data_IF_877166235067
#
_entry.id   IF_877166235067
#
_cell.length_a   1.000
_cell.length_b   1.000
_cell.length_c   1.000
_cell.angle_alpha   90.00
_cell.angle_beta   90.00
_cell.angle_gamma   90.00
#
_symmetry.space_group_name_H-M   'P 1'
#
loop_
_entity.id
_entity.type
_entity.pdbx_description
1 polymer ?
#
# COMPACT_ATOMS: atom_id res chain seq x y z
N UNK A 1 -63.68 75.61 50.86
CA UNK A 1 -64.27 74.15 50.36
C UNK A 1 -63.10 73.42 50.27
N UNK A 2 -62.47 72.80 51.25
CA UNK A 2 -61.75 71.66 51.00
C UNK A 2 -61.89 70.33 51.82
N UNK A 3 -62.94 69.59 51.44
CA UNK A 3 -63.50 68.46 52.11
C UNK A 3 -61.97 67.36 52.20
N UNK A 4 -61.48 67.39 52.79
CA UNK A 4 -60.80 66.21 52.90
C UNK A 4 -61.54 64.66 53.44
N UNK A 5 -61.86 64.10 52.44
CA UNK A 5 -62.29 62.85 52.94
C UNK A 5 -61.38 61.88 53.25
N UNK A 6 -61.74 61.35 54.39
CA UNK A 6 -60.90 60.30 54.76
C UNK A 6 -61.44 58.89 54.63
N UNK A 7 -60.68 58.42 53.70
CA UNK A 7 -61.35 56.88 53.63
C UNK A 7 -60.32 56.25 54.59
N UNK A 8 -61.21 55.39 55.35
CA UNK A 8 -61.07 54.67 56.34
C UNK A 8 -61.21 53.02 56.35
N UNK A 9 -59.57 52.86 55.85
CA UNK A 9 -59.71 51.47 55.42
C UNK A 9 -59.64 50.59 56.33
N UNK A 10 -60.99 49.56 56.82
CA UNK A 10 -61.01 48.77 58.05
C UNK A 10 -60.35 47.31 57.44
N UNK A 11 -58.80 47.52 58.21
CA UNK A 11 -58.17 45.93 57.82
C UNK A 11 -58.90 44.96 59.26
N UNK A 12 -58.90 43.64 58.69
CA UNK A 12 -59.58 42.71 59.82
C UNK A 12 -58.28 42.54 60.60
N UNK A 13 -59.06 42.11 62.09
CA UNK A 13 -57.62 41.95 62.56
C UNK A 13 -57.11 40.53 62.19
N UNK A 14 -57.56 39.42 61.55
CA UNK A 14 -57.05 38.19 60.92
C UNK A 14 -55.97 38.66 59.98
N UNK A 15 -55.88 39.73 59.35
CA UNK A 15 -55.12 40.07 58.05
C UNK A 15 -54.44 40.44 59.11
N UNK A 16 -54.35 41.29 59.87
CA UNK A 16 -53.56 42.17 60.62
C UNK A 16 -52.29 41.52 60.94
N UNK A 17 -52.86 40.21 61.52
CA UNK A 17 -52.16 39.36 62.74
C UNK A 17 -51.03 38.25 61.05
N UNK A 18 -52.15 37.98 59.97
CA UNK A 18 -51.29 37.08 59.45
C UNK A 18 -50.19 37.99 58.14
N UNK A 19 -50.17 39.11 57.83
CA UNK A 19 -49.67 40.27 57.31
C UNK A 19 -48.35 40.42 58.60
N UNK A 20 -48.75 40.44 59.97
CA UNK A 20 -47.58 40.17 60.87
C UNK A 20 -46.56 39.42 61.32
N UNK A 21 -47.21 38.02 60.94
CA UNK A 21 -46.73 36.77 60.64
C UNK A 21 -45.41 37.01 59.57
N UNK A 22 -46.06 37.17 58.37
CA UNK A 22 -45.82 37.00 56.85
C UNK A 22 -44.50 38.12 56.97
N UNK A 23 -44.69 39.15 57.81
CA UNK A 23 -43.13 40.45 58.03
C UNK A 23 -42.07 39.66 59.03
N UNK A 24 -42.28 38.59 59.61
CA UNK A 24 -41.25 38.51 60.90
C UNK A 24 -41.06 36.83 59.84
N UNK A 25 -41.53 36.14 59.55
CA UNK A 25 -41.10 35.34 58.26
C UNK A 25 -39.89 36.01 57.44
N UNK A 26 -40.24 37.15 56.46
CA UNK A 26 -39.50 37.77 55.77
C UNK A 26 -38.23 38.30 56.33
N UNK A 27 -38.30 38.78 57.73
CA UNK A 27 -37.15 39.27 58.37
C UNK A 27 -36.01 37.77 58.93
N UNK A 28 -36.66 36.89 58.97
CA UNK A 28 -36.17 35.43 59.57
C UNK A 28 -35.38 35.23 57.85
N UNK A 29 -36.05 34.99 57.29
CA UNK A 29 -35.43 34.35 55.79
C UNK A 29 -34.22 35.67 55.41
N UNK A 30 -34.22 36.82 55.52
CA UNK A 30 -33.41 38.02 55.63
C UNK A 30 -32.41 38.11 56.08
N UNK A 31 -32.49 37.74 57.46
CA UNK A 31 -31.08 37.37 58.47
C UNK A 31 -30.72 36.39 57.59
N UNK A 32 -31.36 35.10 57.77
CA UNK A 32 -30.53 33.86 57.27
C UNK A 32 -29.82 33.76 55.67
N UNK A 33 -30.38 34.59 54.59
CA UNK A 33 -29.92 34.84 53.23
C UNK A 33 -28.47 35.26 53.26
N UNK A 34 -27.82 35.36 53.94
CA UNK A 34 -26.09 35.76 54.07
C UNK A 34 -25.61 35.06 54.40
N UNK A 35 -26.01 33.71 55.26
CA UNK A 35 -25.30 32.03 55.54
C UNK A 35 -25.99 31.47 54.41
N UNK A 36 -26.82 31.24 53.67
CA UNK A 36 -27.15 30.70 53.07
C UNK A 36 -26.62 30.62 51.83
N UNK A 37 -26.21 31.89 51.45
CA UNK A 37 -25.46 32.25 50.14
C UNK A 37 -24.17 31.82 50.05
N UNK A 38 -23.23 32.02 51.60
CA UNK A 38 -22.02 31.57 51.53
C UNK A 38 -21.78 29.77 51.74
N UNK A 39 -22.96 29.73 52.13
CA UNK A 39 -23.07 27.76 52.17
C UNK A 39 -23.25 27.33 51.14
N UNK A 40 -23.38 28.24 49.88
CA UNK A 40 -23.58 27.93 48.51
C UNK A 40 -22.26 28.35 47.57
N UNK A 41 -21.89 29.47 48.38
CA UNK A 41 -20.65 29.62 47.46
C UNK A 41 -19.74 28.79 48.13
N UNK A 42 -19.53 28.25 49.13
CA UNK A 42 -18.64 27.41 49.68
C UNK A 42 -19.09 25.83 48.87
N UNK A 43 -19.77 25.58 48.77
CA UNK A 43 -20.25 24.25 47.98
C UNK A 43 -20.17 24.27 46.52
N UNK A 44 -20.11 25.51 45.77
CA UNK A 44 -19.34 25.46 44.67
C UNK A 44 -18.24 25.45 44.61
N UNK A 45 -17.17 26.09 45.43
CA UNK A 45 -15.74 26.10 45.31
C UNK A 45 -15.24 24.56 45.66
N UNK A 46 -16.06 23.83 46.78
CA UNK A 46 -15.52 22.58 46.67
C UNK A 46 -15.64 22.17 45.59
N UNK A 47 -17.56 21.95 45.15
CA UNK A 47 -17.66 21.02 43.81
C UNK A 47 -16.56 21.56 42.83
N UNK A 48 -16.36 22.47 42.46
CA UNK A 48 -15.21 23.36 41.47
C UNK A 48 -13.71 22.53 41.54
N UNK A 49 -13.59 22.63 42.73
CA UNK A 49 -11.81 22.25 43.12
C UNK A 49 -11.94 20.21 42.91
N UNK A 50 -13.23 19.73 43.13
CA UNK A 50 -13.14 18.41 42.98
C UNK A 50 -13.65 18.41 40.98
N UNK A 51 -13.78 19.24 40.77
CA UNK A 51 -14.15 18.62 39.48
C UNK A 51 -12.42 18.92 39.31
N UNK A 52 -12.14 20.43 39.07
CA UNK A 52 -10.61 20.21 38.69
C UNK A 52 -9.92 19.49 38.93
N UNK A 53 -9.39 18.71 40.07
CA UNK A 53 -9.09 17.87 40.48
C UNK A 53 -9.45 16.25 39.07
N UNK A 54 -10.18 16.26 38.82
CA UNK A 54 -10.85 14.98 38.53
C UNK A 54 -10.06 15.17 36.89
N UNK A 55 -10.88 16.83 36.59
CA UNK A 55 -9.73 17.00 35.13
C UNK A 55 -8.34 16.96 35.24
N UNK A 56 -7.56 17.16 36.22
CA UNK A 56 -5.95 17.32 36.10
C UNK A 56 -5.53 15.72 35.99
N UNK A 57 -6.24 14.75 36.91
CA UNK A 57 -6.20 13.38 36.72
C UNK A 57 -6.08 13.13 35.38
N UNK A 58 -7.54 13.38 34.92
CA UNK A 58 -7.55 12.38 33.49
C UNK A 58 -6.74 13.14 32.62
N UNK A 59 -6.32 14.54 32.83
CA UNK A 59 -5.22 15.05 31.95
C UNK A 59 -3.12 14.27 32.12
N UNK A 60 -3.60 14.30 33.22
CA UNK A 60 -1.86 13.24 33.71
C UNK A 60 -2.19 11.70 33.22
N UNK A 61 -2.94 11.42 32.96
CA UNK A 61 -3.30 9.93 33.08
C UNK A 61 -3.32 10.18 31.05
N UNK A 62 -3.74 10.80 30.49
CA UNK A 62 -3.91 11.14 29.03
C UNK A 62 -2.36 11.50 28.69
N UNK A 63 -1.35 12.48 29.04
CA UNK A 63 -0.30 13.00 28.75
C UNK A 63 0.47 11.44 29.30
N UNK A 64 0.67 10.54 30.21
CA UNK A 64 0.87 9.44 29.89
C UNK A 64 0.66 8.29 29.44
N UNK A 65 -0.52 8.03 28.96
CA UNK A 65 -0.50 7.22 27.45
C UNK A 65 -0.17 7.39 26.99
N UNK A 66 -0.07 9.14 26.11
CA UNK A 66 0.65 9.35 24.77
C UNK A 66 2.18 9.29 24.52
N UNK A 67 2.77 9.66 26.05
CA UNK A 67 3.92 9.33 26.28
C UNK A 67 4.37 7.55 26.36
N UNK A 68 3.72 6.47 26.80
CA UNK A 68 4.06 5.59 26.59
C UNK A 68 3.63 5.08 25.44
N UNK A 69 2.90 5.17 24.26
CA UNK A 69 2.21 4.54 23.30
C UNK A 69 3.28 5.98 22.13
N UNK A 70 4.32 6.98 22.49
CA UNK A 70 5.11 7.21 21.64
C UNK A 70 6.46 6.32 21.53
N UNK A 71 6.55 5.96 22.72
CA UNK A 71 8.25 5.37 22.98
C UNK A 71 7.64 4.07 22.87
N UNK A 72 6.64 3.57 22.69
CA UNK A 72 6.19 2.21 21.88
C UNK A 72 6.52 2.30 20.45
N UNK A 73 5.88 3.52 20.00
CA UNK A 73 5.88 3.70 18.58
C UNK A 73 7.65 3.81 17.74
N UNK A 74 8.15 4.82 18.43
CA UNK A 74 9.65 4.74 17.74
C UNK A 74 10.13 3.35 18.18
N UNK A 75 10.16 2.54 18.93
CA UNK A 75 10.41 1.25 19.17
C UNK A 75 10.41 0.42 17.70
N UNK A 76 8.92 0.37 17.34
CA UNK A 76 8.52 -0.57 16.49
C UNK A 76 9.04 0.13 14.84
N UNK A 77 8.86 1.69 15.02
CA UNK A 77 9.58 2.67 14.11
C UNK A 77 10.93 1.83 13.77
N UNK A 78 11.63 1.99 15.13
CA UNK A 78 13.56 1.21 14.77
C UNK A 78 13.35 -0.24 13.97
N UNK A 79 12.46 -0.81 14.45
CA UNK A 79 12.57 -2.45 14.10
C UNK A 79 12.21 -2.88 12.93
N UNK A 80 11.23 -1.93 12.26
CA UNK A 80 10.48 -1.77 10.76
C UNK A 80 11.73 -1.48 9.89
N UNK A 81 12.13 -0.57 10.53
CA UNK A 81 13.53 0.24 9.84
C UNK A 81 14.36 -0.45 10.03
N UNK A 82 14.90 -1.28 10.78
CA UNK A 82 15.83 -2.38 10.47
C UNK A 82 15.42 -3.79 10.00
N UNK A 83 14.30 -3.89 9.85
CA UNK A 83 14.05 -4.96 9.09
C UNK A 83 13.74 -4.68 7.77
N UNK A 84 13.35 -3.51 7.44
CA UNK A 84 13.46 -2.97 6.04
C UNK A 84 14.95 -2.87 5.84
N UNK A 85 16.23 -2.28 6.24
CA UNK A 85 17.45 -2.72 5.97
C UNK A 85 18.45 -3.55 5.89
N UNK A 86 18.09 -4.75 6.85
CA UNK A 86 18.44 -6.10 6.79
C UNK A 86 17.65 -7.36 5.46
N UNK A 87 16.59 -6.91 5.29
CA UNK A 87 16.04 -8.23 4.47
C UNK A 87 16.09 -7.33 3.29
N UNK A 88 16.58 -5.96 2.96
CA UNK A 88 16.88 -5.74 1.78
C UNK A 88 18.50 -6.05 1.39
N UNK A 89 19.23 -5.92 2.41
CA UNK A 89 21.00 -5.75 2.65
C UNK A 89 21.53 -7.12 1.88
N UNK A 90 20.98 -8.07 2.65
CA UNK A 90 21.35 -9.33 2.73
C UNK A 90 20.26 -10.77 2.11
N UNK A 91 19.09 -10.35 0.83
CA UNK A 91 18.43 -11.11 0.25
C UNK A 91 19.32 -11.90 -0.26
N UNK A 92 19.88 -12.84 -0.89
CA UNK A 92 20.33 -13.29 -2.02
C UNK A 92 19.18 -14.27 -2.97
N UNK A 93 19.68 -14.34 -4.24
CA UNK A 93 18.64 -14.67 -5.24
C UNK A 93 18.62 -15.83 -4.92
N UNK A 94 17.36 -16.86 -5.35
CA UNK A 94 17.02 -18.34 -5.76
C UNK A 94 16.97 -18.38 -6.82
N UNK A 95 17.54 -19.74 -7.25
CA UNK A 95 17.18 -20.08 -8.36
C UNK A 95 15.84 -21.25 -8.51
N UNK A 96 16.26 -21.76 -9.60
CA UNK A 96 14.73 -22.60 -10.03
C UNK A 96 14.51 -23.56 -9.40
N UNK A 97 15.46 -24.21 -8.54
CA UNK A 97 15.38 -25.63 -7.48
C UNK A 97 14.85 -25.20 -6.03
N UNK A 98 14.97 -23.99 -6.17
CA UNK A 98 14.81 -22.94 -4.57
C UNK A 98 15.74 -22.69 -4.31
N UNK A 99 17.16 -23.21 -4.28
CA UNK A 99 17.90 -22.95 -3.84
C UNK A 99 18.57 -21.48 -3.76
N UNK A 100 19.42 -20.95 -2.70
CA UNK A 100 20.01 -19.87 -2.41
C UNK A 100 21.05 -20.00 -3.38
N UNK A 101 21.32 -18.81 -3.96
CA UNK A 101 22.18 -18.57 -5.07
C UNK A 101 23.52 -17.17 -3.84
N UNK A 102 24.27 -17.60 -3.56
CA UNK A 102 24.84 -16.54 -2.28
C UNK A 102 25.59 -15.40 -2.68
N UNK A 103 26.22 -15.48 -4.05
CA UNK A 103 26.59 -14.48 -4.89
C UNK A 103 25.86 -13.95 -5.40
N UNK A 104 24.69 -13.94 -5.72
CA UNK A 104 23.95 -13.01 -6.27
C UNK A 104 22.99 -11.85 -5.29
N UNK A 105 22.90 -10.81 -5.35
CA UNK A 105 22.13 -10.24 -4.57
C UNK A 105 20.97 -9.92 -5.09
N UNK A 106 19.64 -9.77 -4.22
CA UNK A 106 18.62 -9.51 -4.79
C UNK A 106 18.35 -8.33 -4.53
N UNK A 107 17.89 -7.65 -5.32
CA UNK A 107 17.91 -5.99 -5.43
C UNK A 107 16.22 -6.13 -5.43
N UNK A 108 15.26 -6.08 -4.38
CA UNK A 108 14.21 -6.18 -3.88
C UNK A 108 13.52 -4.51 -4.43
N UNK A 109 14.40 -3.77 -4.97
CA UNK A 109 13.18 -2.48 -4.88
C UNK A 109 13.21 -2.59 -6.29
N UNK A 110 14.37 -2.65 -7.44
CA UNK A 110 13.95 -3.52 -8.12
C UNK A 110 13.14 -4.16 -9.23
N UNK A 111 13.28 -5.47 -7.97
CA UNK A 111 12.18 -6.58 -9.06
C UNK A 111 11.03 -6.34 -8.52
N UNK A 112 10.29 -6.01 -7.26
CA UNK A 112 9.48 -4.78 -7.02
C UNK A 112 8.62 -3.42 -7.48
N UNK A 113 9.62 -3.03 -8.68
CA UNK A 113 9.05 -1.96 -8.87
C UNK A 113 8.99 -0.53 -7.96
N UNK A 114 9.99 -0.51 -7.43
CA UNK A 114 10.29 0.41 -6.53
C UNK A 114 9.18 0.41 -5.28
N UNK A 115 8.12 -0.82 -5.21
CA UNK A 115 7.17 -0.72 -3.77
C UNK A 115 8.15 -0.34 -2.43
N UNK A 116 9.47 -1.14 -2.77
CA UNK A 116 10.06 -1.50 -1.42
C UNK A 116 10.52 0.38 -0.97
N UNK A 117 11.05 1.05 -1.92
CA UNK A 117 11.12 2.35 -1.54
C UNK A 117 9.99 2.88 -1.38
N UNK A 118 8.61 2.98 -2.18
CA UNK A 118 7.54 3.47 -1.29
C UNK A 118 7.02 3.50 -0.17
N UNK A 119 7.06 2.01 0.04
CA UNK A 119 6.46 1.82 1.62
C UNK A 119 7.69 2.46 2.33
N UNK A 120 8.95 2.59 2.53
CA UNK A 120 9.77 3.39 3.41
C UNK A 120 9.47 4.49 3.04
N UNK A 121 9.50 5.50 2.71
CA UNK A 121 9.11 6.48 1.98
C UNK A 121 7.51 6.85 3.34
N UNK A 122 6.76 6.06 3.03
CA UNK A 122 5.61 5.88 3.60
C UNK A 122 5.46 5.45 4.92
N UNK A 123 6.29 4.61 5.33
CA UNK A 123 6.52 4.29 7.04
C UNK A 123 7.53 5.90 7.68
N UNK A 124 8.17 6.40 7.09
CA UNK A 124 8.98 7.74 7.58
C UNK A 124 7.99 8.65 7.46
N UNK A 125 7.27 8.88 6.64
CA UNK A 125 6.03 9.93 6.66
C UNK A 125 5.43 9.91 7.50
N UNK A 126 5.09 9.10 8.56
CA UNK A 126 3.56 8.42 9.04
C UNK A 126 4.19 8.07 10.03
N UNK A 127 5.62 7.99 10.57
CA UNK A 127 6.20 7.95 11.68
C UNK A 127 6.46 9.64 12.23
N UNK A 128 7.16 10.28 11.54
CA UNK A 128 7.04 12.04 11.32
C UNK A 128 5.74 12.58 11.81
N UNK A 129 4.81 12.07 11.27
CA UNK A 129 3.70 13.27 11.77
C UNK A 129 3.25 12.71 13.04
N UNK A 130 3.42 11.77 13.32
CA UNK A 130 2.99 10.85 15.10
C UNK A 130 4.08 11.26 15.83
N UNK A 131 5.71 11.21 15.44
CA UNK A 131 6.62 11.85 16.72
C UNK A 131 6.25 13.81 16.25
N UNK A 132 5.25 14.37 15.80
CA UNK A 132 5.27 15.47 15.61
C UNK A 132 5.18 16.37 16.98
N UNK A 133 6.25 16.79 17.84
CA UNK A 133 6.03 17.47 19.13
C UNK A 133 5.37 19.01 18.94
N UNK A 134 5.35 19.50 17.39
CA UNK A 134 4.69 20.89 17.76
C UNK A 134 3.18 20.79 17.79
N UNK A 135 2.92 19.53 16.79
CA UNK A 135 1.70 18.89 17.00
C UNK A 135 1.10 17.79 16.92
N UNK A 136 1.28 17.33 18.22
CA UNK A 136 1.42 15.85 18.84
C UNK A 136 -0.06 15.71 18.50
N UNK A 137 0.19 13.66 18.24
CA UNK A 137 -1.52 12.90 18.10
C UNK A 137 -2.25 12.62 19.11
N UNK A 138 -3.56 13.01 18.63
CA UNK A 138 -4.49 12.26 19.72
C UNK A 138 -4.06 11.03 20.07
N UNK A 139 -4.17 10.75 21.56
CA UNK A 139 -4.46 8.78 21.76
C UNK A 139 -4.70 7.94 21.11
N UNK A 140 -5.87 8.22 20.21
CA UNK A 140 -6.49 7.37 19.48
C UNK A 140 -5.78 7.13 17.89
N UNK A 141 -5.22 8.09 17.65
CA UNK A 141 -4.41 8.23 16.68
C UNK A 141 -3.32 7.07 16.75
N UNK A 142 -2.75 7.78 17.78
CA UNK A 142 -1.19 6.85 18.35
C UNK A 142 -1.72 5.05 18.49
N UNK A 143 -2.56 4.68 19.09
CA UNK A 143 -3.39 3.51 19.31
C UNK A 143 -3.80 2.80 17.66
N UNK A 144 -4.29 3.45 16.69
CA UNK A 144 -4.75 3.18 15.48
C UNK A 144 -3.52 3.28 14.74
N UNK A 145 -2.08 3.94 14.57
CA UNK A 145 -0.73 3.39 13.97
C UNK A 145 -0.15 2.25 14.95
N UNK A 146 -0.51 1.74 16.26
CA UNK A 146 0.02 1.26 16.54
C UNK A 146 -0.03 -0.69 16.37
N UNK A 147 -1.71 -0.32 16.56
CA UNK A 147 -2.40 -1.50 16.27
C UNK A 147 -3.17 -1.95 14.80
N UNK A 148 -3.05 -0.71 14.05
CA UNK A 148 -3.29 -0.83 12.82
C UNK A 148 -2.24 -0.84 11.49
N UNK A 149 -1.91 -0.13 11.35
CA UNK A 149 -0.79 0.36 10.01
C UNK A 149 0.42 -0.13 10.58
N UNK A 150 1.24 -0.03 11.59
CA UNK A 150 2.49 -0.76 11.57
C UNK A 150 2.22 -2.49 11.16
N UNK A 151 1.18 -3.35 11.71
CA UNK A 151 1.37 -4.68 11.24
C UNK A 151 0.53 -4.72 9.61
N UNK A 152 0.39 -3.69 9.17
CA UNK A 152 -0.18 -3.40 7.62
C UNK A 152 0.89 -3.12 6.86
N UNK A 153 2.13 -2.17 7.34
CA UNK A 153 3.41 -2.02 6.93
C UNK A 153 4.30 -3.52 6.83
N UNK A 154 4.11 -3.78 8.03
CA UNK A 154 4.72 -5.69 8.35
C UNK A 154 3.93 -6.48 7.39
N UNK A 155 3.28 -6.48 6.68
CA UNK A 155 2.56 -7.51 5.59
C UNK A 155 2.64 -7.01 4.19
N UNK A 156 2.73 -5.61 4.35
CA UNK A 156 2.71 -5.30 2.78
C UNK A 156 4.53 -5.40 2.13
N UNK A 157 5.72 -5.21 3.59
CA UNK A 157 7.08 -5.79 3.31
C UNK A 157 6.98 -7.11 2.96
N UNK A 158 6.14 -8.18 3.68
CA UNK A 158 6.26 -9.49 3.05
C UNK A 158 5.62 -9.52 1.69
N UNK A 159 4.63 -9.04 1.31
CA UNK A 159 4.47 -8.93 -0.20
C UNK A 159 5.46 -8.78 -0.79
N UNK A 160 5.73 -7.58 -0.61
CA UNK A 160 7.01 -6.95 -1.22
C UNK A 160 8.36 -8.14 -1.96
N UNK A 161 8.75 -9.17 -0.75
CA UNK A 161 9.42 -9.61 -0.59
C UNK A 161 9.12 -11.12 -1.64
N UNK A 162 7.63 -11.40 -1.50
CA UNK A 162 7.71 -12.57 -1.40
C UNK A 162 7.50 -12.48 -3.13
N UNK A 163 7.15 -11.42 -3.75
CA UNK A 163 6.73 -10.91 -5.33
C UNK A 163 8.28 -11.03 -5.92
N UNK A 164 9.57 -9.94 -5.15
CA UNK A 164 10.58 -9.47 -5.72
C UNK A 164 11.84 -10.86 -6.30
N UNK A 165 11.52 -12.12 -5.08
CA UNK A 165 12.43 -12.90 -5.54
C UNK A 165 11.59 -14.03 -7.02
N UNK A 166 10.61 -13.96 -6.85
CA UNK A 166 9.94 -14.76 -7.46
C UNK A 166 10.18 -14.26 -9.74
N UNK A 167 9.88 -12.64 -9.08
CA UNK A 167 10.12 -12.33 -10.49
C UNK A 167 11.15 -11.83 -11.12
N UNK A 168 12.60 -12.01 -10.47
CA UNK A 168 14.03 -12.29 -10.54
C UNK A 168 13.79 -13.96 -11.09
N UNK A 169 12.93 -14.67 -10.36
CA UNK A 169 13.70 -15.94 -11.04
C UNK A 169 12.78 -16.33 -12.37
N UNK A 170 11.30 -15.36 -13.03
CA UNK A 170 11.11 -15.50 -13.43
C UNK A 170 11.95 -14.89 -15.19
N UNK A 171 12.22 -13.60 -14.64
CA UNK A 171 12.94 -12.92 -15.97
C UNK A 171 14.53 -13.99 -16.52
N UNK A 172 15.17 -14.76 -14.90
CA UNK A 172 16.01 -16.07 -15.23
C UNK A 172 15.37 -16.99 -16.25
N UNK A 173 14.06 -17.08 -16.23
CA UNK A 173 13.44 -18.62 -17.00
C UNK A 173 13.11 -17.90 -18.24
N UNK A 174 12.86 -16.44 -18.47
CA UNK A 174 12.46 -16.09 -20.15
C UNK A 174 13.51 -16.09 -20.43
N UNK A 175 14.72 -15.85 -19.87
CA UNK A 175 16.25 -16.18 -20.82
C UNK A 175 16.61 -16.89 -21.29
N UNK A 176 16.33 -17.94 -20.28
CA UNK A 176 16.84 -19.88 -20.37
C UNK A 176 15.18 -20.08 -21.66
N UNK A 177 14.12 -20.12 -21.82
CA UNK A 177 13.10 -20.26 -23.04
C UNK A 177 13.77 -19.62 -24.12
N UNK A 178 14.14 -18.60 -24.24
CA UNK A 178 14.09 -17.61 -25.11
C UNK A 178 15.43 -18.34 -25.95
N UNK A 179 16.60 -18.79 -24.72
CA UNK A 179 18.23 -19.48 -25.52
C UNK A 179 17.58 -20.99 -25.45
N UNK A 180 17.08 -21.62 -25.56
CA UNK A 180 16.10 -22.78 -25.73
C UNK A 180 15.72 -22.90 -27.42
N UNK A 181 14.58 -22.02 -26.93
CA UNK A 181 14.23 -21.83 -28.67
C UNK A 181 14.69 -21.08 -29.48
N UNK A 182 15.56 -20.20 -29.43
CA UNK A 182 16.89 -19.76 -30.43
C UNK A 182 17.48 -20.69 -31.03
N UNK A 183 18.22 -21.65 -29.70
CA UNK A 183 19.13 -22.51 -30.32
C UNK A 183 18.26 -23.87 -31.28
N UNK A 184 17.18 -24.28 -30.79
CA UNK A 184 15.98 -25.40 -31.67
C UNK A 184 16.20 -24.52 -33.02
N UNK A 185 15.80 -23.30 -33.21
CA UNK A 185 15.95 -22.39 -34.47
C UNK A 185 17.62 -22.56 -35.51
N UNK A 186 18.23 -22.47 -34.79
CA UNK A 186 19.68 -22.55 -35.21
C UNK A 186 20.24 -24.02 -35.40
N UNK A 187 19.27 -24.85 -34.72
CA UNK A 187 19.70 -26.29 -35.25
C UNK A 187 19.05 -26.35 -36.93
N UNK A 188 17.80 -25.97 -36.59
CA UNK A 188 16.73 -25.68 -38.53
C UNK A 188 17.40 -24.75 -39.33
N UNK A 189 18.66 -24.09 -39.40
CA UNK A 189 19.46 -23.59 -40.09
C UNK A 189 18.95 -21.78 -39.97
N UNK A 190 18.50 -21.49 -39.09
CA UNK A 190 18.55 -20.38 -38.49
C UNK A 190 19.58 -19.55 -38.17
N UNK A 191 19.85 -18.36 -38.04
CA UNK A 191 21.10 -17.76 -37.07
C UNK A 191 20.46 -16.44 -36.81
N UNK A 192 21.22 -16.39 -35.40
CA UNK A 192 20.75 -15.27 -34.30
C UNK A 192 21.24 -13.78 -34.61
N UNK A 193 20.03 -12.61 -34.71
CA UNK A 193 20.42 -11.29 -35.65
C UNK A 193 20.67 -10.46 -34.65
N UNK A 194 19.56 -10.67 -33.67
CA UNK A 194 19.85 -9.29 -32.39
C UNK A 194 19.06 -10.18 -30.84
N UNK A 195 19.21 -9.59 -29.09
CA UNK A 195 18.52 -9.92 -28.59
C UNK A 195 18.70 -8.75 -27.68
N UNK A 196 17.34 -8.78 -27.54
CA UNK A 196 17.13 -8.16 -25.88
C UNK A 196 16.30 -7.81 -24.88
N UNK A 197 16.08 -7.12 -23.86
CA UNK A 197 14.64 -7.07 -23.09
C UNK A 197 14.07 -5.72 -23.47
N UNK A 198 12.79 -6.15 -23.36
CA UNK A 198 12.33 -4.58 -23.86
C UNK A 198 12.56 -3.51 -22.88
N UNK A 199 12.81 -2.07 -23.46
CA UNK A 199 13.38 -0.95 -22.35
C UNK A 199 14.40 -1.10 -21.60
N UNK A 200 15.08 -2.19 -22.11
CA UNK A 200 16.39 -2.79 -21.75
C UNK A 200 16.38 -2.99 -20.09
N UNK A 201 14.83 -3.12 -19.88
CA UNK A 201 14.19 -3.79 -18.04
C UNK A 201 14.41 -5.16 -18.29
N UNK A 202 14.99 -6.01 -17.60
CA UNK A 202 14.94 -7.28 -16.78
C UNK A 202 13.43 -7.77 -16.76
N UNK A 203 12.91 -6.79 -16.14
CA UNK A 203 11.29 -7.62 -15.56
C UNK A 203 10.36 -7.67 -16.43
N UNK A 204 11.05 -6.92 -18.05
CA UNK A 204 9.48 -7.13 -18.93
C UNK A 204 10.24 -8.60 -20.02
N UNK A 205 9.59 -8.35 -21.11
CA UNK A 205 9.40 -9.61 -21.99
C UNK A 205 11.09 -9.56 -22.73
N UNK A 206 11.61 -10.70 -22.61
CA UNK A 206 12.94 -11.07 -24.14
C UNK A 206 12.43 -11.01 -25.00
N UNK A 207 13.21 -10.23 -26.35
CA UNK A 207 12.55 -11.06 -27.21
C UNK A 207 14.42 -11.43 -28.16
N UNK A 208 14.59 -12.30 -29.34
CA UNK A 208 14.97 -12.70 -29.98
C UNK A 208 14.76 -12.61 -31.05
N UNK A 209 15.22 -11.90 -32.23
CA UNK A 209 15.18 -12.23 -33.78
C UNK A 209 16.12 -13.28 -34.28
N UNK A 210 15.44 -14.24 -35.13
CA UNK A 210 16.34 -15.16 -35.65
C UNK A 210 15.97 -14.72 -37.22
N UNK A 211 17.21 -15.10 -37.76
CA UNK A 211 17.16 -14.91 -39.47
C UNK A 211 17.45 -16.22 -40.44
N UNK A 212 16.59 -16.91 -41.38
CA UNK A 212 16.93 -17.77 -42.29
C UNK A 212 17.35 -17.39 -43.20
N UNK A 213 18.38 -18.11 -44.01
CA UNK A 213 19.78 -18.06 -45.23
C UNK A 213 18.52 -17.55 -46.66
N UNK A 214 16.77 -17.99 -46.67
CA UNK A 214 16.19 -17.89 -47.17
C UNK A 214 15.08 -16.67 -47.29
N UNK A 215 15.90 -15.47 -46.17
CA UNK A 215 14.73 -14.07 -46.10
C UNK A 215 14.00 -14.88 -45.13
N UNK A 216 13.57 -15.76 -44.70
CA UNK A 216 12.40 -15.83 -43.18
C UNK A 216 13.17 -15.22 -42.04
N UNK A 217 12.24 -14.56 -41.69
CA UNK A 217 12.41 -13.49 -40.58
C UNK A 217 11.50 -14.23 -38.89
N UNK A 218 11.96 -14.77 -37.71
CA UNK A 218 11.42 -15.27 -37.04
C UNK A 218 11.91 -14.04 -35.50
N UNK A 219 10.82 -13.45 -34.86
CA UNK A 219 11.03 -12.98 -33.35
C UNK A 219 10.39 -13.93 -32.66
N UNK A 220 10.86 -13.94 -31.24
CA UNK A 220 10.78 -14.90 -30.27
C UNK A 220 10.62 -13.91 -29.34
N UNK A 221 9.14 -13.71 -28.48
CA UNK A 221 8.89 -13.00 -27.42
C UNK A 221 8.42 -13.56 -26.18
N UNK A 222 9.31 -14.01 -25.43
CA UNK A 222 9.30 -14.29 -24.01
C UNK A 222 8.98 -13.35 -23.19
N UNK A 223 7.27 -13.22 -22.90
CA UNK A 223 7.10 -12.01 -21.95
C UNK A 223 6.51 -13.15 -20.44
N UNK A 224 6.36 -12.09 -19.63
CA UNK A 224 5.59 -12.95 -18.27
C UNK A 224 4.35 -12.65 -18.24
N UNK A 225 3.46 -13.64 -17.56
CA UNK A 225 2.58 -14.79 -17.81
C UNK A 225 1.43 -13.40 -16.44
N UNK A 226 0.13 -13.25 -16.95
CA UNK A 226 -0.71 -12.84 -15.61
C UNK A 226 -1.09 -13.56 -14.49
N UNK A 227 -0.92 -15.14 -14.69
CA UNK A 227 -0.90 -15.94 -14.05
C UNK A 227 0.16 -16.34 -12.54
N UNK A 228 1.42 -15.78 -12.82
CA UNK A 228 2.16 -15.10 -11.95
C UNK A 228 3.51 -14.78 -11.91
N UNK A 229 4.37 -14.82 -11.30
CA UNK A 229 5.96 -14.27 -11.59
C UNK A 229 6.62 -14.88 -12.28
N UNK A 230 6.76 -16.10 -12.27
CA UNK A 230 7.66 -17.15 -12.80
C UNK A 230 6.84 -18.10 -14.00
N UNK A 231 5.12 -17.24 -14.30
CA UNK A 231 5.25 -18.00 -15.53
C UNK A 231 5.14 -17.14 -16.47
N UNK A 232 5.74 -17.47 -17.68
CA UNK A 232 5.77 -16.99 -18.92
C UNK A 232 4.63 -17.44 -20.18
N UNK A 233 5.00 -16.25 -21.28
CA UNK A 233 4.32 -16.82 -22.33
C UNK A 233 5.17 -16.35 -23.29
N UNK A 234 5.02 -17.45 -24.50
CA UNK A 234 5.99 -17.57 -25.50
C UNK A 234 5.33 -17.29 -27.14
N UNK A 235 5.32 -16.03 -27.67
CA UNK A 235 5.02 -16.17 -29.04
C UNK A 235 6.19 -16.33 -29.90
N UNK A 236 5.94 -17.03 -30.97
CA UNK A 236 7.16 -17.13 -31.78
C UNK A 236 6.62 -16.63 -33.39
N UNK A 237 6.53 -15.38 -33.08
CA UNK A 237 6.32 -14.36 -34.86
C UNK A 237 7.32 -14.93 -35.64
N UNK A 238 6.47 -14.92 -36.60
CA UNK A 238 6.50 -15.49 -38.24
C UNK A 238 6.48 -14.57 -39.53
N UNK A 239 7.76 -14.08 -39.99
CA UNK A 239 7.28 -12.47 -40.85
C UNK A 239 7.98 -13.43 -42.31
N UNK A 240 7.78 -14.67 -42.83
CA UNK A 240 8.06 -15.22 -44.07
C UNK A 240 7.40 -14.68 -45.44
N UNK A 241 8.46 -14.50 -45.90
CA UNK A 241 7.61 -13.72 -47.19
C UNK A 241 7.03 -14.64 -48.15
N UNK A 242 6.79 -16.06 -47.90
CA UNK A 242 5.94 -16.77 -48.37
C UNK A 242 5.18 -17.23 -47.33
N UNK A 243 3.71 -16.90 -47.13
CA UNK A 243 2.71 -16.71 -46.50
C UNK A 243 2.56 -18.84 -46.39
N UNK A 244 2.88 -19.30 -47.06
CA UNK A 244 2.50 -21.29 -47.20
C UNK A 244 3.58 -21.83 -45.99
N UNK A 245 3.42 -22.25 -44.97
CA UNK A 245 1.80 -23.02 -44.63
C UNK A 245 1.75 -22.67 -43.48
N UNK A 246 0.21 -22.63 -43.12
CA UNK A 246 -0.02 -22.64 -41.73
C UNK A 246 0.66 -23.79 -40.98
N UNK A 247 1.46 -25.13 -41.55
CA UNK A 247 1.64 -26.28 -41.33
C UNK A 247 3.09 -26.03 -40.91
N UNK A 248 4.01 -25.63 -41.83
CA UNK A 248 5.28 -25.36 -41.53
C UNK A 248 4.99 -24.61 -40.25
N UNK A 249 4.83 -23.65 -39.51
CA UNK A 249 4.05 -23.00 -38.66
C UNK A 249 3.75 -23.61 -37.69
N UNK A 250 2.80 -24.61 -37.67
CA UNK A 250 2.25 -25.28 -36.74
C UNK A 250 3.48 -26.78 -36.13
N UNK A 251 4.14 -26.41 -37.53
CA UNK A 251 5.26 -27.67 -36.68
C UNK A 251 6.10 -27.49 -36.15
N UNK A 252 6.42 -26.49 -36.50
CA UNK A 252 8.27 -25.28 -35.83
C UNK A 252 7.31 -25.36 -34.37
N UNK A 253 6.08 -24.61 -33.90
CA UNK A 253 6.09 -24.53 -32.73
C UNK A 253 5.86 -26.02 -32.16
N UNK A 254 5.02 -27.06 -32.51
CA UNK A 254 5.18 -28.15 -31.99
C UNK A 254 5.97 -28.97 -31.54
N UNK A 255 7.40 -28.58 -32.70
CA UNK A 255 8.83 -28.61 -32.38
C UNK A 255 9.22 -28.17 -30.99
N UNK A 256 9.21 -26.67 -30.98
CA UNK A 256 9.70 -25.69 -30.01
C UNK A 256 9.31 -25.87 -28.68
N UNK A 257 8.32 -26.36 -28.73
CA UNK A 257 7.11 -27.14 -27.52
C UNK A 257 7.53 -28.46 -26.97
N UNK A 258 7.67 -29.11 -27.91
CA UNK A 258 8.88 -30.72 -27.49
C UNK A 258 10.20 -30.58 -27.03
N UNK A 259 11.29 -29.44 -27.65
CA UNK A 259 12.30 -28.93 -26.97
C UNK A 259 12.59 -28.03 -25.73
N UNK A 260 11.50 -27.17 -25.25
CA UNK A 260 10.99 -27.09 -23.97
C UNK A 260 10.67 -28.20 -22.76
N UNK A 261 9.82 -28.73 -23.60
CA UNK A 261 9.79 -29.86 -22.48
C UNK A 261 10.53 -31.08 -22.35
N UNK A 262 12.05 -31.49 -23.26
CA UNK A 262 12.84 -31.93 -22.93
C UNK A 262 13.63 -31.51 -22.34
N UNK A 263 13.46 -30.23 -22.06
CA UNK A 263 14.60 -29.51 -20.82
C UNK A 263 14.13 -29.21 -19.84
N UNK A 264 12.75 -30.07 -19.39
CA UNK A 264 11.82 -30.25 -18.49
C UNK A 264 10.98 -28.64 -17.94
N UNK A 265 10.54 -27.77 -18.99
CA UNK A 265 9.71 -27.08 -18.90
C UNK A 265 8.20 -27.61 -19.03
N UNK A 266 7.23 -27.57 -18.16
CA UNK A 266 5.83 -27.96 -17.79
C UNK A 266 5.42 -26.63 -19.44
N UNK A 267 5.21 -26.93 -20.55
CA UNK A 267 4.36 -26.36 -21.82
C UNK A 267 3.46 -27.00 -22.08
N UNK A 268 2.12 -25.93 -22.43
CA UNK A 268 0.70 -26.40 -22.80
C UNK A 268 1.36 -26.71 -24.20
N UNK A 269 -0.33 -26.63 -25.14
CA UNK A 269 -0.27 -27.29 -26.78
C UNK A 269 -0.41 -26.13 -27.44
N UNK A 270 0.42 -25.49 -28.35
CA UNK A 270 0.63 -24.58 -28.85
C UNK A 270 -0.36 -24.42 -29.83
N UNK A 271 -0.89 -23.03 -29.60
CA UNK A 271 -1.84 -22.61 -30.36
C UNK A 271 -1.92 -21.17 -31.06
N UNK A 272 -2.18 -21.12 -31.94
CA UNK A 272 -2.42 -20.75 -33.66
C UNK A 272 -3.00 -19.29 -32.95
N UNK A 273 -2.27 -17.99 -33.18
CA UNK A 273 -2.58 -16.60 -32.76
C UNK A 273 -3.46 -16.16 -33.81
N UNK A 274 -4.46 -15.67 -33.67
CA UNK A 274 -5.32 -14.66 -35.08
C UNK A 274 -4.53 -13.41 -35.25
N UNK A 275 -4.10 -12.96 -36.74
CA UNK A 275 -4.25 -12.11 -37.76
C UNK A 275 -2.48 -12.41 -38.36
N UNK A 276 -1.82 -11.47 -38.28
CA UNK A 276 -0.46 -10.81 -38.87
C UNK A 276 -0.12 -10.58 -37.48
N UNK A 277 1.47 -11.13 -37.55
CA UNK A 277 2.61 -10.07 -36.11
C UNK A 277 2.40 -8.98 -36.66
N UNK A 278 2.58 -8.10 -35.54
CA UNK A 278 2.85 -6.48 -36.01
C UNK A 278 4.35 -6.43 -36.03
N UNK A 279 4.17 -5.69 -37.38
CA UNK A 279 5.85 -5.61 -38.12
C UNK A 279 6.62 -4.28 -37.35
N UNK A 280 6.22 -3.93 -35.99
CA UNK A 280 7.13 -3.21 -35.46
C UNK A 280 7.92 -4.29 -34.74
N UNK A 281 8.02 -5.70 -34.26
CA UNK A 281 8.79 -6.14 -33.15
C UNK A 281 9.81 -6.79 -34.19
N UNK A 282 9.61 -6.36 -35.42
CA UNK A 282 11.02 -6.63 -36.35
C UNK A 282 11.64 -5.86 -35.68
N UNK A 283 11.72 -4.52 -35.51
CA UNK A 283 13.22 -3.69 -35.06
C UNK A 283 13.08 -3.80 -33.62
N UNK A 284 14.13 -4.63 -33.15
CA UNK A 284 14.81 -5.10 -32.11
C UNK A 284 15.19 -3.81 -31.15
N UNK A 285 15.80 -3.19 -31.75
CA UNK A 285 16.35 -1.47 -31.59
C UNK A 285 15.06 -0.66 -31.52
N UNK A 286 14.40 -0.59 -32.05
CA UNK A 286 13.01 -0.26 -31.25
C UNK A 286 12.30 -0.27 -30.22
N UNK A 287 12.36 -1.73 -29.66
CA UNK A 287 11.94 -2.41 -28.33
C UNK A 287 13.14 -2.43 -27.34
N UNK A 288 14.13 -2.56 -27.75
CA UNK A 288 15.36 -1.76 -26.82
C UNK A 288 14.88 -0.34 -25.89
N UNK A 289 14.58 0.15 -26.92
CA UNK A 289 14.14 2.09 -26.58
C UNK A 289 12.64 1.51 -26.11
N UNK A 290 11.74 1.21 -26.37
CA UNK A 290 10.84 1.33 -25.79
C UNK A 290 10.08 0.28 -26.25
N UNK A 291 9.82 -0.75 -24.39
CA UNK A 291 9.09 -1.89 -24.61
C UNK A 291 7.56 -1.98 -25.39
N UNK A 292 7.50 -2.78 -26.12
CA UNK A 292 5.95 -2.97 -26.87
C UNK A 292 4.87 -2.93 -25.70
N UNK A 293 3.59 -2.47 -25.26
CA UNK A 293 2.92 -2.66 -24.31
C UNK A 293 2.59 -1.81 -22.82
N UNK A 294 3.97 -1.42 -22.57
CA UNK A 294 4.88 -0.56 -21.28
C UNK A 294 3.12 0.55 -20.86
N UNK A 295 2.83 0.93 -21.81
CA UNK A 295 1.95 2.15 -21.93
C UNK A 295 0.45 1.35 -21.25
N UNK A 296 0.17 0.02 -21.52
CA UNK A 296 -0.80 -0.20 -20.69
C UNK A 296 -0.91 -0.79 -18.85
N UNK A 297 0.71 -1.18 -18.57
CA UNK A 297 0.70 -1.74 -17.32
C UNK A 297 1.41 -0.42 -16.26
N UNK A 298 1.34 0.98 -17.08
CA UNK A 298 2.04 1.88 -16.29
C UNK A 298 0.78 2.60 -15.41
N UNK A 299 -0.29 2.22 -16.56
CA UNK A 299 -1.82 2.72 -16.06
C UNK A 299 -2.32 2.05 -14.43
N UNK A 300 -1.87 0.88 -14.38
CA UNK A 300 -2.11 -0.31 -13.62
C UNK A 300 -1.91 0.06 -12.04
N UNK A 301 -0.59 0.14 -12.41
CA UNK A 301 0.36 0.28 -10.74
C UNK A 301 0.21 1.82 -10.47
N UNK A 302 -0.10 2.72 -11.24
CA UNK A 302 -1.27 4.21 -10.41
C UNK A 302 -2.23 4.15 -10.15
N UNK A 303 -3.36 3.23 -9.74
CA UNK A 303 -4.68 2.62 -8.91
C UNK A 303 -3.72 2.29 -7.82
N UNK A 304 -4.21 3.97 -6.51
CA UNK A 304 -4.70 3.96 -5.48
C UNK A 304 -5.58 2.98 -4.47
N UNK A 305 -4.46 2.29 -3.60
CA UNK A 305 -5.38 1.39 -3.19
C UNK A 305 -6.89 1.61 -2.18
N UNK A 306 -6.64 3.18 -2.21
CA UNK A 306 -7.45 4.09 -1.37
C UNK A 306 -8.73 3.93 -2.07
N UNK A 307 -9.40 3.53 -2.61
CA UNK A 307 -11.61 3.51 -2.44
C UNK A 307 -11.97 2.17 -2.86
N UNK A 308 -12.18 1.90 -1.71
CA UNK A 308 -13.16 0.24 -1.06
C UNK A 308 -13.58 0.77 0.07
N UNK A 309 -14.73 1.81 -0.05
CA UNK A 309 -15.45 2.24 0.82
C UNK A 309 -16.59 2.13 0.37
N UNK A 310 -17.48 1.43 -0.13
CA UNK A 310 -19.01 1.73 0.46
C UNK A 310 -19.72 0.46 0.62
#
# INVERSE_FOLDING_TARGET
MSGRKKTVVRIEESEWRRTQQAAARLRDVRADLPKVIEGVREQARRDAQQAAEAVRQRQRSAEQAIGRLSAQARELESEVNRRLGEQNADRVAVDAEGEELPDVPLDVDYWSHGALLWLRNEVTSTFDLAMDEASPPSTEAMRELVEQRVPAFEQRLAGILEEAGPSQLGSQLRANIADIVVQTMIDNGFSLADATYGGDDYRNAFFAKVEHSDGGEVVVDVSPSAVGPTACELKVLSFDRDSGSYEIRTARALELAAALREHGLDTGVPQPADGEPDARYRDIESIRRTAPGADADAVRVGADPGDRTR
#
